data_IF_762517318325
#
_entry.id   IF_762517318325
#
_cell.length_a   1.000
_cell.length_b   1.000
_cell.length_c   1.000
_cell.angle_alpha   90.00
_cell.angle_beta   90.00
_cell.angle_gamma   90.00
#
_symmetry.space_group_name_H-M   'P 1'
#
loop_
_entity.id
_entity.type
_entity.pdbx_description
1 polymer ?
#
# COMPACT_ATOMS: atom_id res chain seq x y z
N UNK A 1 7.52 11.05 30.03
CA UNK A 1 8.69 10.06 30.03
C UNK A 1 8.67 9.00 30.06
N UNK A 2 8.15 8.00 28.88
CA UNK A 2 7.76 6.66 29.09
C UNK A 2 9.22 6.35 29.38
N UNK A 3 8.97 4.97 30.14
CA UNK A 3 10.14 4.66 30.98
C UNK A 3 10.94 3.42 30.05
N UNK A 4 12.13 3.18 29.54
CA UNK A 4 12.70 2.32 28.80
C UNK A 4 12.59 0.94 28.89
N UNK A 5 11.80 0.37 29.92
CA UNK A 5 11.20 -0.67 30.50
C UNK A 5 9.93 -1.04 30.07
N UNK A 6 8.95 -0.17 29.39
CA UNK A 6 7.61 -0.43 29.09
C UNK A 6 7.86 -0.75 27.48
N UNK A 7 8.76 -0.21 27.10
CA UNK A 7 9.33 -0.70 25.21
C UNK A 7 9.36 -2.28 25.30
N UNK A 8 10.26 -2.55 25.93
CA UNK A 8 10.84 -3.97 25.92
C UNK A 8 9.94 -5.03 26.62
N UNK A 9 8.45 -4.80 27.26
CA UNK A 9 7.39 -5.55 27.19
C UNK A 9 6.44 -5.43 26.34
N UNK A 10 6.35 -5.03 24.68
CA UNK A 10 5.69 -4.54 23.65
C UNK A 10 6.60 -5.81 22.82
N UNK A 11 5.11 -6.50 22.67
CA UNK A 11 5.50 -7.71 21.61
C UNK A 11 5.37 -6.97 19.87
N UNK A 12 4.94 -6.02 19.42
CA UNK A 12 4.55 -5.71 18.70
C UNK A 12 5.08 -3.75 18.39
N UNK A 13 5.63 -3.36 17.56
CA UNK A 13 6.10 -2.02 16.84
C UNK A 13 5.12 -1.77 16.12
N UNK A 14 4.01 -1.03 16.24
CA UNK A 14 3.27 0.03 15.27
C UNK A 14 3.68 1.06 14.53
N UNK A 15 4.15 0.89 13.06
CA UNK A 15 4.18 1.90 12.63
C UNK A 15 2.71 2.43 11.42
N UNK A 16 3.14 4.22 11.35
CA UNK A 16 1.84 4.58 11.12
C UNK A 16 2.88 5.65 9.94
N UNK A 17 2.43 5.32 8.62
CA UNK A 17 3.25 6.31 7.36
C UNK A 17 2.54 7.70 7.48
N UNK A 18 2.82 8.39 6.86
CA UNK A 18 2.29 10.08 6.74
C UNK A 18 0.94 9.94 6.05
N UNK A 19 0.03 10.21 7.04
CA UNK A 19 -1.61 10.36 6.35
C UNK A 19 -1.74 10.66 4.69
N UNK A 20 -1.05 12.15 4.97
CA UNK A 20 -1.22 13.15 4.11
C UNK A 20 -1.40 13.10 2.40
N UNK A 21 -0.63 11.47 2.06
CA UNK A 21 -0.28 11.57 0.64
C UNK A 21 -1.29 10.63 -0.33
N UNK A 22 -2.07 9.85 1.24
CA UNK A 22 -3.72 9.56 0.59
C UNK A 22 -2.58 7.76 0.40
N UNK A 23 -1.53 7.59 0.28
CA UNK A 23 -1.37 6.25 -0.21
C UNK A 23 -0.67 5.46 1.30
N UNK A 24 -0.93 5.67 2.21
CA UNK A 24 -0.83 4.97 3.22
C UNK A 24 -0.58 3.27 3.08
N UNK A 25 -1.90 2.96 2.67
CA UNK A 25 -1.73 1.83 2.43
C UNK A 25 -0.61 1.11 1.49
N UNK A 26 -0.26 1.70 0.89
CA UNK A 26 0.77 1.30 -0.23
C UNK A 26 2.43 1.38 0.16
N UNK A 27 2.70 2.43 1.27
CA UNK A 27 3.49 2.75 2.09
C UNK A 27 3.51 1.20 3.30
N UNK A 28 2.51 0.90 3.60
CA UNK A 28 2.47 -0.13 5.00
C UNK A 28 2.89 -1.37 3.77
N UNK A 29 2.71 -1.72 2.90
CA UNK A 29 3.20 -2.98 1.85
C UNK A 29 4.91 -2.51 1.96
N UNK A 30 5.28 -1.82 1.36
CA UNK A 30 6.66 -1.28 0.81
C UNK A 30 7.42 -1.81 2.44
N UNK A 31 7.15 -0.62 3.68
CA UNK A 31 7.39 -1.39 4.64
C UNK A 31 7.61 -2.64 5.34
N UNK A 32 6.61 -3.29 5.09
CA UNK A 32 6.79 -4.39 5.78
C UNK A 32 7.96 -5.59 4.25
N UNK A 33 7.72 -5.06 3.13
CA UNK A 33 8.86 -5.85 2.12
C UNK A 33 10.24 -5.94 2.77
N UNK A 34 10.15 -4.33 3.21
CA UNK A 34 11.63 -3.82 3.52
C UNK A 34 11.95 -4.95 4.91
N UNK A 35 11.23 -5.19 6.19
CA UNK A 35 11.29 -6.04 6.81
C UNK A 35 11.31 -6.91 6.75
N UNK A 36 10.75 -8.06 5.55
CA UNK A 36 10.59 -9.36 5.50
C UNK A 36 12.19 -9.63 4.43
N UNK A 37 12.77 -8.44 3.82
CA UNK A 37 13.89 -8.56 3.57
C UNK A 37 15.04 -9.06 4.57
N UNK A 38 15.20 -8.12 6.04
CA UNK A 38 16.17 -8.16 7.00
C UNK A 38 15.45 -9.41 7.48
N UNK A 39 14.37 -10.11 7.60
CA UNK A 39 14.31 -11.26 7.75
C UNK A 39 14.26 -13.03 7.16
N UNK A 40 14.56 -12.34 5.83
CA UNK A 40 14.74 -13.56 4.83
C UNK A 40 16.59 -13.74 5.34
N UNK A 41 17.43 -13.30 5.99
CA UNK A 41 18.61 -13.68 6.33
C UNK A 41 18.07 -14.98 6.70
N UNK A 42 17.70 -15.22 8.13
CA UNK A 42 16.84 -16.54 8.86
C UNK A 42 15.78 -17.15 8.31
N UNK A 43 15.20 -16.99 7.46
CA UNK A 43 14.09 -17.36 7.17
C UNK A 43 13.77 -17.91 5.81
N UNK A 44 14.01 -19.18 5.32
CA UNK A 44 14.03 -19.48 3.72
C UNK A 44 13.02 -19.24 2.78
N UNK A 45 11.52 -19.29 3.97
CA UNK A 45 10.36 -19.37 3.04
C UNK A 45 10.10 -18.17 2.99
N UNK A 46 10.10 -16.84 3.72
CA UNK A 46 10.89 -15.35 3.23
C UNK A 46 11.07 -15.49 2.14
N UNK A 47 12.55 -15.76 2.07
CA UNK A 47 13.72 -15.89 0.99
C UNK A 47 12.88 -15.75 -0.29
N UNK A 48 12.65 -17.48 -0.11
CA UNK A 48 11.80 -18.34 -1.42
C UNK A 48 10.78 -17.36 -2.30
N UNK A 49 10.03 -16.27 -1.03
CA UNK A 49 9.20 -16.18 -1.45
C UNK A 49 9.15 -14.58 -2.41
N UNK A 50 10.32 -14.37 -1.72
CA UNK A 50 10.82 -12.58 -2.05
C UNK A 50 11.28 -12.91 -3.79
N UNK A 51 12.43 -14.06 -3.80
CA UNK A 51 13.06 -13.89 -4.87
C UNK A 51 12.21 -14.80 -6.12
N UNK A 52 10.88 -15.30 -6.02
CA UNK A 52 9.99 -16.37 -6.79
C UNK A 52 8.89 -15.01 -7.49
N UNK A 53 8.95 -14.12 -6.79
CA UNK A 53 7.95 -12.77 -7.01
C UNK A 53 8.72 -12.20 -8.42
N UNK A 54 7.73 -12.66 -9.38
CA UNK A 54 7.95 -11.48 -11.12
C UNK A 54 7.54 -10.26 -10.50
N UNK A 55 6.64 -10.20 -9.62
CA UNK A 55 5.99 -8.74 -9.76
C UNK A 55 6.82 -7.89 -8.85
N UNK A 56 7.42 -8.39 -8.00
CA UNK A 56 8.50 -7.30 -7.19
C UNK A 56 9.69 -7.48 -8.29
N UNK A 57 9.98 -8.76 -8.60
CA UNK A 57 11.27 -8.08 -9.67
C UNK A 57 10.92 -6.87 -10.78
N UNK A 58 9.83 -6.66 -11.55
CA UNK A 58 9.24 -5.99 -12.40
C UNK A 58 9.00 -4.64 -11.48
N UNK A 59 8.61 -4.43 -10.26
CA UNK A 59 9.18 -3.07 -9.23
C UNK A 59 10.40 -2.90 -9.28
N UNK A 60 11.48 -3.73 -8.79
CA UNK A 60 12.41 -3.60 -8.57
C UNK A 60 13.01 -3.16 -10.41
N UNK A 61 13.30 -3.71 -11.06
CA UNK A 61 13.63 -3.12 -12.34
C UNK A 61 13.17 -2.21 -13.08
N UNK A 62 12.16 -1.55 -12.71
CA UNK A 62 11.40 -0.20 -13.30
C UNK A 62 11.48 0.68 -12.32
N UNK A 63 12.54 0.58 -11.20
CA UNK A 63 13.18 1.93 -10.19
C UNK A 63 13.66 3.07 -11.49
N UNK A 64 14.04 4.35 -10.64
CA UNK A 64 14.35 5.06 -11.97
C UNK A 64 15.87 4.52 -11.66
N UNK A 65 17.04 5.06 -13.21
CA UNK A 65 18.05 5.06 -12.80
C UNK A 65 18.97 5.75 -11.71
N UNK A 66 18.65 6.70 -11.56
CA UNK A 66 18.41 7.68 -10.02
C UNK A 66 19.04 6.56 -8.63
N UNK A 67 17.95 6.07 -8.36
CA UNK A 67 17.85 4.71 -7.33
C UNK A 67 18.72 3.62 -7.35
N UNK A 68 18.90 3.34 -8.82
CA UNK A 68 19.66 2.56 -9.23
C UNK A 68 20.70 2.60 -9.05
N UNK A 69 21.65 3.85 -9.59
CA UNK A 69 22.51 4.03 -9.34
C UNK A 69 23.48 4.15 -7.62
N UNK A 70 22.60 4.40 -6.43
CA UNK A 70 22.86 4.39 -5.26
C UNK A 70 23.30 2.88 -4.90
N UNK A 71 22.66 1.65 -5.58
CA UNK A 71 23.28 0.46 -5.15
C UNK A 71 24.26 0.22 -4.87
N UNK A 72 25.19 -0.34 -4.18
CA UNK A 72 26.76 -0.51 -4.06
C UNK A 72 26.94 -2.02 -5.03
N UNK A 73 26.33 -2.53 -5.28
CA UNK A 73 26.53 -3.26 -6.58
C UNK A 73 25.33 -4.27 -7.12
N UNK A 74 26.19 -4.95 -8.46
CA UNK A 74 24.67 -5.50 -9.35
C UNK A 74 24.38 -6.89 -7.91
N UNK A 75 23.10 -6.93 -8.07
CA UNK A 75 21.93 -7.67 -7.16
C UNK A 75 21.49 -8.76 -8.74
N UNK A 76 21.76 -10.17 -8.26
CA UNK A 76 21.11 -11.38 -8.71
C UNK A 76 19.44 -11.77 -8.42
N UNK A 77 18.93 -11.30 -7.12
CA UNK A 77 17.72 -11.79 -6.56
C UNK A 77 17.27 -10.54 -6.24
N UNK A 78 15.71 -10.58 -5.83
CA UNK A 78 14.85 -9.67 -5.05
C UNK A 78 15.41 -9.03 -3.71
N UNK A 79 15.70 -10.16 -3.12
CA UNK A 79 16.51 -10.06 -1.62
C UNK A 79 17.65 -9.42 -1.65
N UNK A 80 18.56 -9.81 -2.64
CA UNK A 80 19.62 -8.77 -2.30
C UNK A 80 19.40 -7.56 -2.85
N UNK A 81 18.72 -7.25 -3.97
CA UNK A 81 18.32 -6.00 -4.25
C UNK A 81 17.45 -4.79 -3.31
N UNK A 82 16.94 -5.81 -2.37
CA UNK A 82 15.98 -4.70 -1.31
C UNK A 82 16.93 -4.69 0.09
N UNK A 83 18.23 -5.36 0.30
CA UNK A 83 19.04 -5.60 0.88
C UNK A 83 19.85 -4.21 0.76
N UNK A 84 20.28 -4.04 -0.35
CA UNK A 84 20.83 -3.07 -1.22
C UNK A 84 20.86 -1.69 -1.16
N UNK A 85 18.90 -1.61 -1.19
CA UNK A 85 18.30 -0.39 -0.47
C UNK A 85 18.92 -0.29 0.47
N UNK A 86 18.59 -0.98 1.40
CA UNK A 86 18.77 -0.43 3.17
C UNK A 86 20.31 -0.28 3.25
N UNK A 87 21.20 -1.14 2.99
CA UNK A 87 22.27 -0.40 2.89
C UNK A 87 22.31 0.37 2.33
N UNK A 88 22.15 1.33 1.32
CA UNK A 88 21.68 2.58 0.38
C UNK A 88 21.32 3.65 1.68
N UNK A 89 20.32 3.43 2.02
CA UNK A 89 19.76 4.44 3.25
C UNK A 89 20.34 4.68 4.64
N UNK A 90 21.55 3.05 4.54
CA UNK A 90 22.57 3.26 5.76
C UNK A 90 23.90 4.35 6.05
N UNK A 91 23.78 4.48 4.81
CA UNK A 91 25.19 4.66 4.19
C UNK A 91 25.28 6.50 4.41
N UNK A 92 26.78 6.63 5.15
CA UNK A 92 27.20 8.38 5.36
C UNK A 92 27.75 8.67 3.84
N UNK A 93 27.19 10.19 3.64
CA UNK A 93 27.30 10.77 2.48
C UNK A 93 26.31 11.38 1.56
N UNK A 94 26.77 11.98 0.58
CA UNK A 94 25.88 12.39 -0.64
C UNK A 94 24.86 11.45 -1.37
N UNK A 95 25.52 9.78 -1.27
CA UNK A 95 24.76 9.16 -2.21
C UNK A 95 23.50 8.43 -0.88
N UNK A 96 23.36 9.35 0.17
CA UNK A 96 22.42 9.20 1.32
C UNK A 96 21.03 8.88 0.09
N UNK A 97 20.38 8.00 0.35
CA UNK A 97 18.92 7.61 0.20
C UNK A 97 17.95 7.81 1.49
N UNK A 98 17.38 8.74 0.86
CA UNK A 98 16.13 8.82 1.73
C UNK A 98 14.83 8.02 1.84
N UNK A 99 14.40 7.74 2.65
CA UNK A 99 13.69 6.67 3.02
C UNK A 99 12.27 7.11 2.29
N UNK A 100 11.75 8.54 2.07
CA UNK A 100 10.76 8.87 1.30
C UNK A 100 10.76 8.52 0.37
N UNK A 101 12.29 8.75 -0.43
CA UNK A 101 12.19 8.93 -2.12
C UNK A 101 12.31 7.35 -2.15
N UNK A 102 12.41 6.31 -1.08
CA UNK A 102 12.12 4.63 -1.31
C UNK A 102 10.67 4.49 -1.00
N UNK A 103 9.99 4.91 -0.51
CA UNK A 103 8.30 5.03 0.26
C UNK A 103 7.48 5.59 -1.46
N UNK A 104 8.13 7.10 -2.22
CA UNK A 104 7.55 7.24 -3.62
C UNK A 104 7.82 6.62 -4.53
N UNK A 105 9.18 6.28 -4.44
CA UNK A 105 9.14 5.24 -5.88
C UNK A 105 8.59 4.07 -5.67
N UNK A 106 8.97 3.21 -4.80
CA UNK A 106 7.94 1.93 -4.95
C UNK A 106 6.32 1.94 -5.25
N UNK A 107 6.06 3.11 -3.98
CA UNK A 107 4.36 3.02 -4.11
C UNK A 107 4.10 3.59 -5.65
N UNK A 108 4.52 4.40 -6.44
CA UNK A 108 4.72 4.62 -7.87
C UNK A 108 4.37 3.28 -8.36
N UNK A 109 5.20 2.67 -8.61
CA UNK A 109 5.96 1.52 -9.05
C UNK A 109 4.56 0.52 -8.58
N UNK A 110 4.45 0.28 -8.06
CA UNK A 110 3.10 -0.41 -7.37
C UNK A 110 1.70 0.22 -7.47
N UNK A 111 1.78 1.23 -7.71
CA UNK A 111 0.37 1.80 -8.41
C UNK A 111 0.70 1.42 -9.74
N UNK A 112 1.45 1.82 -10.58
CA UNK A 112 1.66 1.81 -11.92
C UNK A 112 1.37 -0.27 -12.04
N UNK A 113 2.07 -1.02 -11.24
CA UNK A 113 1.78 -2.76 -11.79
C UNK A 113 0.17 -3.07 -11.11
N UNK A 114 -0.63 -2.59 -10.62
CA UNK A 114 -1.72 -2.26 -9.71
C UNK A 114 -2.87 -2.14 -11.03
N UNK A 115 -2.19 -0.45 -11.50
CA UNK A 115 -3.49 -0.04 -12.52
C UNK A 115 -3.50 -1.15 -13.82
N UNK A 116 -2.75 -2.12 -14.07
CA UNK A 116 -2.92 -3.64 -15.15
C UNK A 116 -3.28 -4.63 -14.45
N UNK A 117 -3.90 -4.52 -13.37
CA UNK A 117 -4.22 -6.25 -12.49
C UNK A 117 -5.43 -6.17 -13.17
N UNK A 118 -5.81 -7.44 -13.79
CA UNK A 118 -6.83 -8.22 -14.10
C UNK A 118 -7.96 -7.71 -12.60
N UNK A 119 -7.12 -8.26 -11.47
CA UNK A 119 -8.34 -8.26 -10.18
C UNK A 119 -8.35 -7.08 -9.75
N UNK A 120 -8.05 -5.95 -10.11
CA UNK A 120 -8.48 -4.90 -10.06
C UNK A 120 -9.41 -4.15 -10.93
N UNK A 121 -9.50 -4.73 -11.93
CA UNK A 121 -10.86 -3.82 -13.33
C UNK A 121 -11.94 -5.23 -13.43
N UNK A 122 -11.93 -6.75 -12.62
CA UNK A 122 -13.36 -7.06 -12.57
C UNK A 122 -13.33 -6.77 -11.34
N UNK A 123 -12.82 -6.22 -9.62
CA UNK A 123 -13.40 -6.29 -9.03
C UNK A 123 -14.00 -4.47 -9.10
N UNK A 124 -13.82 -3.56 -9.62
CA UNK A 124 -14.61 -2.28 -10.22
C UNK A 124 -15.61 -2.41 -10.93
N UNK A 125 -15.93 -3.78 -11.80
CA UNK A 125 -16.65 -4.18 -13.04
C UNK A 125 -17.71 -4.71 -11.91
N UNK A 126 -17.09 -5.54 -10.90
CA UNK A 126 -18.53 -5.63 -10.03
C UNK A 126 -19.16 -4.78 -8.88
N UNK A 127 -18.22 -4.09 -8.94
CA UNK A 127 -18.74 -2.94 -7.65
C UNK A 127 -19.62 -2.05 -8.88
N UNK A 128 -19.63 -1.45 -9.76
CA UNK A 128 -20.03 -0.86 -11.06
C UNK A 128 -21.43 -1.99 -10.84
N UNK A 129 -21.47 -3.06 -11.67
CA UNK A 129 -22.70 -3.83 -11.79
C UNK A 129 -23.98 -4.19 -10.60
N UNK A 130 -22.94 -3.59 -9.24
CA UNK A 130 -23.66 -3.74 -8.17
C UNK A 130 -24.45 -3.01 -8.26
N UNK A 131 -24.20 -1.58 -8.31
CA UNK A 131 -24.51 -0.66 -8.14
C UNK A 131 -24.11 0.57 -6.79
N UNK A 132 -22.92 -0.12 -6.02
CA UNK A 132 -22.72 0.25 -4.92
C UNK A 132 -21.65 1.99 -4.59
N UNK A 133 -21.79 1.82 -5.81
CA UNK A 133 -20.75 2.68 -5.91
C UNK A 133 -21.85 4.30 -5.58
N UNK A 134 -22.36 4.33 -5.82
CA UNK A 134 -23.37 5.36 -5.79
C UNK A 134 -23.78 6.16 -4.12
N UNK A 135 -23.32 5.17 -3.41
CA UNK A 135 -23.39 5.04 -2.16
C UNK A 135 -21.45 5.45 -1.04
N UNK A 136 -20.75 4.91 -1.98
CA UNK A 136 -19.64 4.69 -1.30
C UNK A 136 -18.40 5.61 -2.16
N UNK A 137 -18.62 5.81 -3.58
CA UNK A 137 -18.11 6.48 -4.47
C UNK A 137 -18.74 7.52 -5.46
N UNK A 138 -19.65 8.27 -5.01
CA UNK A 138 -20.27 9.27 -5.75
C UNK A 138 -19.23 10.25 -6.53
N UNK A 139 -18.07 10.32 -6.02
CA UNK A 139 -17.62 11.30 -7.40
C UNK A 139 -17.30 10.53 -7.95
N UNK A 140 -17.42 9.33 -8.73
CA UNK A 140 -17.51 8.83 -9.86
C UNK A 140 -18.40 8.85 -10.62
N UNK A 141 -19.63 9.66 -10.33
CA UNK A 141 -20.76 10.10 -10.92
C UNK A 141 -20.22 11.74 -12.32
N UNK A 142 -19.08 11.74 -11.85
CA UNK A 142 -18.24 13.03 -12.58
C UNK A 142 -17.65 12.56 -13.64
N UNK A 143 -17.35 11.09 -14.10
CA UNK A 143 -16.83 10.48 -15.07
C UNK A 143 -18.07 10.64 -16.38
N UNK A 144 -17.60 10.20 -17.37
CA UNK A 144 -17.93 10.17 -18.68
C UNK A 144 -18.97 9.06 -18.62
N UNK A 145 -18.12 7.59 -18.20
CA UNK A 145 -19.22 6.49 -18.35
C UNK A 145 -20.34 6.83 -17.37
N UNK A 146 -20.23 7.23 -16.10
CA UNK A 146 -20.98 7.19 -15.33
C UNK A 146 -22.05 7.88 -15.32
N UNK A 147 -22.03 9.06 -15.97
CA UNK A 147 -23.02 10.19 -16.99
C UNK A 147 -23.53 9.51 -17.78
N UNK A 148 -23.03 8.59 -18.64
CA UNK A 148 -24.01 7.62 -19.23
C UNK A 148 -25.14 6.31 -18.85
N UNK A 149 -24.35 6.54 -18.02
CA UNK A 149 -24.92 4.84 -16.54
C UNK A 149 -26.52 5.59 -16.10
N UNK A 150 -25.99 7.16 -14.98
CA UNK A 150 -27.11 7.90 -14.36
C UNK A 150 -28.52 7.80 -15.35
N UNK A 151 -27.90 8.68 -16.72
CA UNK A 151 -29.08 8.53 -17.70
C UNK A 151 -29.85 7.76 -18.29
N UNK A 152 -29.28 6.37 -18.07
CA UNK A 152 -29.77 4.90 -18.32
C UNK A 152 -30.64 5.05 -16.97
N UNK A 153 -30.30 4.93 -15.83
CA UNK A 153 -31.14 4.87 -14.40
C UNK A 153 -32.14 5.87 -14.70
N UNK A 154 -31.98 7.11 -14.98
CA UNK A 154 -33.15 8.26 -15.00
C UNK A 154 -34.17 8.00 -15.83
N UNK A 155 -33.70 7.48 -16.63
CA UNK A 155 -35.00 6.86 -18.15
C UNK A 155 -35.46 5.68 -17.93
N UNK A 156 -34.89 4.91 -16.78
CA UNK A 156 -35.67 3.15 -16.18
C UNK A 156 -36.62 4.22 -15.01
N UNK A 157 -36.22 5.37 -14.38
CA UNK A 157 -37.21 5.62 -13.09
C UNK A 157 -38.27 6.36 -13.86
N UNK A 158 -38.51 7.15 -14.40
CA UNK A 158 -39.34 7.66 -15.40
C UNK A 158 -40.16 6.51 -15.84
N UNK A 159 -39.97 5.40 -16.96
CA UNK A 159 -40.63 4.67 -17.06
C UNK A 159 -41.20 3.08 -15.75
N UNK A 160 -40.29 3.40 -15.25
CA UNK A 160 -41.25 2.67 -13.91
C UNK A 160 -42.16 2.99 -13.08
N UNK A 161 -41.98 4.92 -12.94
CA UNK A 161 -43.12 5.70 -12.22
C UNK A 161 -43.84 5.95 -12.78
N UNK A 162 -43.86 6.17 -14.40
CA UNK A 162 -44.93 5.93 -15.23
C UNK A 162 -46.00 4.82 -14.82
N UNK A 163 -45.24 3.63 -15.59
CA UNK A 163 -45.68 2.40 -15.30
C UNK A 163 -46.63 2.08 -13.42
N UNK A 164 -45.97 2.90 -13.00
CA UNK A 164 -46.76 2.27 -11.43
C UNK A 164 -48.16 3.10 -11.56
N UNK A 165 -47.83 4.42 -11.96
CA UNK A 165 -49.09 5.71 -12.11
C UNK A 165 -50.05 5.19 -12.91
N UNK A 166 -49.94 4.74 -14.25
CA UNK A 166 -50.39 3.95 -14.97
C UNK A 166 -51.90 2.66 -13.55
N UNK A 167 -51.05 1.79 -13.59
CA UNK A 167 -51.15 0.68 -12.60
C UNK A 167 -52.15 1.22 -11.29
N UNK A 168 -52.15 2.62 -10.80
CA UNK A 168 -52.30 2.82 -9.84
C UNK A 168 -51.96 2.12 -8.58
N UNK A 169 -50.74 1.84 -8.44
CA UNK A 169 -49.41 1.06 -7.50
C UNK A 169 -48.53 1.68 -6.60
N UNK A 170 -48.98 3.13 -7.31
CA UNK A 170 -48.19 4.06 -6.56
C UNK A 170 -48.64 4.65 -5.21
N UNK A 171 -48.09 4.41 -4.16
CA UNK A 171 -48.50 5.59 -2.86
C UNK A 171 -47.92 6.85 -3.04
N UNK A 172 -48.34 8.04 -3.23
CA UNK A 172 -47.81 9.14 -3.01
C UNK A 172 -47.20 9.76 -1.70
N UNK A 173 -45.65 8.82 -1.36
CA UNK A 173 -44.83 9.04 -0.48
C UNK A 173 -43.51 8.74 -1.29
N UNK A 174 -42.58 9.31 -0.49
CA UNK A 174 -41.22 9.49 -0.72
C UNK A 174 -40.72 8.16 -0.95
N UNK A 175 -41.14 7.01 0.45
CA UNK A 175 -40.70 5.91 0.37
C UNK A 175 -40.57 5.18 -1.08
N UNK A 176 -42.17 5.48 -1.77
CA UNK A 176 -42.44 4.77 -3.26
C UNK A 176 -41.45 5.17 -4.21
N UNK A 177 -41.19 6.59 -4.15
CA UNK A 177 -40.51 6.94 -5.35
C UNK A 177 -38.73 6.42 -5.29
N UNK A 178 -38.43 6.48 -4.07
CA UNK A 178 -37.17 6.17 -3.50
C UNK A 178 -36.89 4.43 -4.17
N UNK A 179 -37.98 3.70 -3.83
CA UNK A 179 -37.83 2.39 -3.99
C UNK A 179 -37.94 2.24 -5.81
N UNK A 180 -38.67 3.08 -6.03
CA UNK A 180 -38.38 3.33 -8.01
C UNK A 180 -36.99 3.41 -8.43
N UNK A 181 -36.53 4.44 -7.67
CA UNK A 181 -35.53 4.87 -8.19
C UNK A 181 -34.64 3.51 -7.85
N UNK A 182 -34.37 3.10 -6.78
CA UNK A 182 -33.50 1.80 -6.43
C UNK A 182 -33.36 0.69 -7.48
N UNK A 183 -35.09 0.17 -7.95
CA UNK A 183 -34.78 -0.39 -8.69
C UNK A 183 -34.64 -0.28 -10.00
N UNK A 184 -34.62 1.02 -10.52
CA UNK A 184 -34.23 1.09 -11.47
C UNK A 184 -32.59 1.24 -11.97
N UNK A 185 -31.71 1.72 -10.89
CA UNK A 185 -30.30 1.65 -10.53
C UNK A 185 -30.50 -0.24 -10.63
N UNK A 186 -30.88 -1.16 -10.22
CA UNK A 186 -30.61 -2.39 -9.73
C UNK A 186 -30.52 -2.78 -11.44
N UNK A 187 -31.53 -2.45 -12.07
CA UNK A 187 -31.86 -3.38 -13.12
C UNK A 187 -31.17 -2.94 -14.11
N UNK A 188 -31.08 -1.08 -14.32
CA UNK A 188 -30.20 -0.93 -15.14
C UNK A 188 -28.50 -1.27 -15.25
N UNK A 189 -28.12 -1.33 -14.16
CA UNK A 189 -26.77 -1.73 -13.68
C UNK A 189 -26.35 -3.31 -13.82
N UNK A 190 -27.65 -3.95 -13.38
CA UNK A 190 -27.11 -5.57 -14.01
C UNK A 190 -27.17 -5.48 -15.32
N UNK A 191 -28.04 -5.05 -16.22
CA UNK A 191 -28.50 -4.64 -17.70
C UNK A 191 -26.73 -4.18 -18.36
N UNK A 192 -25.74 -4.14 -17.47
CA UNK A 192 -24.85 -3.07 -18.60
C UNK A 192 -23.77 -4.21 -18.96
N UNK A 193 -23.48 -4.11 -20.15
CA UNK A 193 -22.86 -5.06 -21.15
C UNK A 193 -21.43 -5.22 -20.72
N UNK A 194 -20.72 -6.10 -20.79
CA UNK A 194 -19.27 -5.77 -20.49
C UNK A 194 -18.43 -5.21 -21.18
N UNK A 195 -18.86 -4.91 -21.84
CA UNK A 195 -17.75 -3.23 -22.37
C UNK A 195 -18.12 -2.28 -21.70
N UNK A 196 -19.25 -1.48 -21.31
CA UNK A 196 -19.49 -0.57 -20.86
C UNK A 196 -18.98 -0.78 -19.28
N UNK A 197 -19.23 -2.18 -18.67
CA UNK A 197 -18.14 -2.36 -17.30
C UNK A 197 -17.03 -2.21 -17.73
N UNK A 198 -16.31 -2.94 -18.30
CA UNK A 198 -14.91 -2.47 -18.63
C UNK A 198 -14.62 -0.69 -19.29
N UNK A 199 -15.32 -0.19 -19.90
CA UNK A 199 -14.69 1.00 -20.22
C UNK A 199 -15.24 1.48 -18.87
N UNK A 200 -15.86 1.76 -18.21
CA UNK A 200 -16.56 2.18 -17.03
C UNK A 200 -15.19 2.20 -15.63
N UNK A 201 -15.31 0.96 -15.37
CA UNK A 201 -13.72 0.40 -14.78
C UNK A 201 -12.27 1.02 -15.34
N UNK A 202 -12.07 1.16 -16.43
CA UNK A 202 -10.85 1.53 -16.54
C UNK A 202 -10.82 3.07 -16.78
N UNK A 203 -11.50 3.86 -16.45
CA UNK A 203 -12.06 5.12 -16.89
C UNK A 203 -11.79 5.63 -14.96
N UNK A 204 -12.29 4.26 -13.91
CA UNK A 204 -12.24 4.78 -12.53
C UNK A 204 -10.80 4.54 -12.08
N UNK A 205 -9.99 3.30 -12.90
CA UNK A 205 -8.82 3.09 -12.87
C UNK A 205 -8.15 4.40 -13.08
N UNK A 206 -8.15 4.86 -14.51
CA UNK A 206 -7.08 5.64 -14.74
C UNK A 206 -7.28 6.98 -14.13
N UNK A 207 -8.14 7.65 -13.60
CA UNK A 207 -8.50 8.45 -12.68
C UNK A 207 -8.38 8.96 -11.37
N UNK A 208 -8.12 7.17 -10.73
CA UNK A 208 -8.30 7.17 -9.33
C UNK A 208 -7.29 6.03 -8.76
N UNK A 209 -6.29 5.78 -9.42
CA UNK A 209 -5.26 4.28 -9.31
C UNK A 209 -3.93 4.83 -9.80
N UNK A 210 -3.74 5.16 -10.86
CA UNK A 210 -2.85 5.88 -11.43
C UNK A 210 -1.43 6.29 -10.41
N UNK A 211 -0.60 6.53 -10.98
CA UNK A 211 0.58 7.08 -10.11
C UNK A 211 0.32 8.26 -9.38
N UNK A 212 -0.18 9.23 -10.74
CA UNK A 212 -0.58 10.87 -10.76
C UNK A 212 -1.92 10.97 -9.58
N UNK A 213 -2.65 9.98 -9.43
CA UNK A 213 -4.12 10.17 -8.98
C UNK A 213 -3.43 10.46 -7.66
N UNK A 214 -4.47 11.75 -7.01
CA UNK A 214 -3.89 12.14 -5.66
C UNK A 214 -4.37 11.72 -4.53
N UNK A 215 -5.47 10.95 -4.66
CA UNK A 215 -5.53 9.74 -3.36
C UNK A 215 -6.44 8.57 -3.89
N UNK A 216 -5.96 7.24 -3.52
CA UNK A 216 -6.02 6.04 -3.92
C UNK A 216 -6.46 5.12 -2.61
N UNK A 217 -7.59 4.96 -1.85
CA UNK A 217 -8.52 4.16 -1.00
C UNK A 217 -8.11 3.15 -1.33
N UNK A 218 -7.43 2.50 -0.35
CA UNK A 218 -7.09 1.11 -1.03
C UNK A 218 -7.96 0.27 0.60
N UNK A 219 -8.60 -0.58 0.67
CA UNK A 219 -9.04 -1.51 1.56
C UNK A 219 -8.59 -2.47 1.94
N UNK A 220 -8.95 -3.45 2.79
CA UNK A 220 -8.62 -4.79 3.37
C UNK A 220 -7.96 -5.41 2.16
N UNK A 221 -9.14 -5.47 1.76
CA UNK A 221 -8.97 -7.10 0.72
C UNK A 221 -7.84 -6.64 -0.74
N UNK A 222 -8.25 -5.79 -1.04
CA UNK A 222 -6.55 -4.63 -1.94
C UNK A 222 -5.87 -5.47 -1.30
N UNK A 223 -5.42 -4.35 -0.44
CA UNK A 223 -4.23 -4.87 0.07
C UNK A 223 -3.72 -6.36 0.56
N UNK A 224 -4.12 -7.22 0.88
CA UNK A 224 -4.16 -9.00 1.09
C UNK A 224 -4.18 -9.18 -0.44
N UNK A 225 -4.82 -9.10 -1.56
CA UNK A 225 -4.43 -9.57 -2.95
C UNK A 225 -3.15 -8.98 -3.04
N UNK A 226 -2.79 -7.43 -3.12
CA UNK A 226 -1.59 -6.71 -3.60
C UNK A 226 -0.49 -8.09 -2.62
N UNK A 227 -0.35 -8.19 -1.67
CA UNK A 227 0.72 -8.66 -1.20
C UNK A 227 0.49 -10.26 -1.27
N UNK A 228 -0.41 -11.14 -1.55
CA UNK A 228 -0.98 -11.88 -2.43
C UNK A 228 0.16 -12.24 -3.33
N UNK A 229 -0.04 -11.38 -4.42
CA UNK A 229 0.43 -11.06 -5.58
C UNK A 229 1.98 -10.88 -5.55
N UNK A 230 2.58 -10.55 -4.95
CA UNK A 230 3.81 -9.65 -4.38
C UNK A 230 4.40 -10.79 -3.68
N UNK A 231 4.08 -11.73 -3.15
CA UNK A 231 4.53 -12.72 -2.12
C UNK A 231 4.07 -14.09 -2.40
N UNK A 232 3.04 -14.44 -3.39
CA UNK A 232 2.40 -15.49 -3.28
C UNK A 232 1.40 -15.71 -2.39
N UNK A 233 1.48 -15.14 -0.94
CA UNK A 233 0.90 -15.24 0.27
C UNK A 233 0.67 -13.96 0.97
N UNK A 234 -0.86 -13.53 1.35
CA UNK A 234 -0.76 -12.08 2.22
C UNK A 234 -0.71 -12.70 3.87
N UNK A 235 -0.32 -14.32 3.76
CA UNK A 235 0.42 -13.97 5.19
C UNK A 235 1.28 -13.41 5.64
N UNK A 236 2.22 -13.32 4.90
CA UNK A 236 3.41 -12.86 5.46
C UNK A 236 3.38 -11.16 5.70
N UNK A 237 2.07 -10.92 5.79
CA UNK A 237 1.88 -8.95 6.02
C UNK A 237 0.41 -8.84 6.75
N UNK A 238 -0.21 -10.32 7.16
CA UNK A 238 -1.38 -10.62 7.47
C UNK A 238 -2.00 -11.38 8.58
N UNK A 239 -0.95 -12.02 8.96
CA UNK A 239 -0.29 -13.32 9.85
C UNK A 239 -0.56 -12.15 11.36
N UNK A 240 -1.42 -12.55 12.11
CA UNK A 240 -0.87 -11.74 14.27
C UNK A 240 -0.29 -11.92 14.70
N UNK A 241 0.89 -13.02 14.47
CA UNK A 241 2.22 -13.23 14.68
C UNK A 241 3.82 -12.79 14.19
N UNK A 242 3.37 -12.45 13.00
CA UNK A 242 4.52 -12.09 12.36
C UNK A 242 3.99 -10.20 12.08
N UNK A 243 4.73 -10.04 10.93
CA UNK A 243 4.36 -8.88 10.40
C UNK A 243 3.05 -8.87 10.06
N UNK A 244 2.14 -7.54 10.68
CA UNK A 244 0.61 -7.86 10.02
C UNK A 244 -0.13 -5.92 9.85
N UNK A 245 -0.02 -5.68 8.71
CA UNK A 245 -1.49 -5.01 8.55
C UNK A 245 -2.61 -4.67 9.08
N UNK A 246 -2.75 -3.47 9.53
CA UNK A 246 -4.02 -3.12 10.09
C UNK A 246 -4.58 -1.93 9.97
N UNK A 247 -5.87 -1.46 9.84
CA UNK A 247 -6.35 -0.34 10.35
C UNK A 247 -6.59 0.04 11.65
N UNK A 248 -7.32 1.29 11.47
CA UNK A 248 -8.11 1.52 12.90
C UNK A 248 -9.76 1.75 12.80
N UNK A 249 -10.11 0.93 11.70
CA UNK A 249 -11.64 1.03 11.17
C UNK A 249 -11.89 0.83 9.85
N UNK A 250 -13.20 0.47 9.30
CA UNK A 250 -13.50 0.44 7.69
C UNK A 250 -13.72 1.97 7.68
N UNK A 251 -13.57 2.52 8.61
CA UNK A 251 -14.42 4.12 8.12
C UNK A 251 -12.71 5.04 8.40
N UNK A 252 -11.70 4.44 8.81
CA UNK A 252 -10.32 5.52 9.17
C UNK A 252 -9.52 4.39 8.01
N UNK A 253 -9.27 5.39 6.96
CA UNK A 253 -8.19 4.30 5.46
C UNK A 253 -7.19 4.90 5.90
N UNK A 254 -6.77 5.08 7.49
CA UNK A 254 -5.59 5.46 7.46
C UNK A 254 -5.03 3.66 7.66
N UNK A 255 -4.16 3.23 7.42
CA UNK A 255 -2.88 2.32 7.14
C UNK A 255 -2.03 1.76 8.05
N UNK A 256 -1.42 0.95 9.26
CA UNK A 256 -0.45 0.76 10.16
C UNK A 256 0.05 -0.78 9.80
N UNK A 257 1.46 -1.03 10.47
CA UNK A 257 2.08 -1.94 9.99
C UNK A 257 2.40 -2.24 11.16
N UNK A 258 2.19 -3.54 11.69
CA UNK A 258 2.99 -3.56 13.39
C UNK A 258 4.05 -5.15 13.08
N UNK A 259 4.60 -4.69 13.45
CA UNK A 259 6.21 -6.01 13.37
C UNK A 259 6.69 -6.30 14.21
N UNK A 260 6.80 -6.99 14.69
CA UNK A 260 7.46 -7.95 16.47
C UNK A 260 8.25 -7.29 16.38
N UNK A 261 8.79 -7.17 17.88
CA UNK A 261 9.64 -6.28 18.73
C UNK A 261 11.01 -7.29 18.38
N UNK A 262 12.00 -7.67 17.41
CA UNK A 262 12.54 -8.72 17.11
C UNK A 262 14.02 -7.33 16.89
N UNK A 263 14.98 -8.04 16.38
CA UNK A 263 16.32 -7.31 15.84
C UNK A 263 15.67 -7.21 14.35
N UNK A 264 15.46 -7.30 13.25
CA UNK A 264 14.91 -6.96 12.42
C UNK A 264 14.50 -5.95 12.55
N UNK A 265 13.54 -5.45 13.27
CA UNK A 265 12.46 -4.54 13.54
C UNK A 265 13.54 -3.15 14.19
N UNK A 266 14.43 -3.53 15.17
CA UNK A 266 15.29 -2.97 15.36
C UNK A 266 16.24 -2.66 14.55
N UNK A 267 16.80 -3.13 13.64
CA UNK A 267 17.84 -2.86 12.55
C UNK A 267 16.99 -1.87 11.39
N UNK A 268 15.59 -2.56 11.44
CA UNK A 268 15.02 -1.72 10.43
C UNK A 268 15.15 0.15 10.49
N UNK A 269 14.16 0.05 11.79
CA UNK A 269 13.93 1.34 13.18
C UNK A 269 15.74 1.81 13.11
N UNK A 270 16.88 1.37 13.52
CA UNK A 270 17.88 2.10 13.17
C UNK A 270 18.45 2.41 11.93
N UNK A 271 18.78 1.72 10.68
CA UNK A 271 18.52 2.18 9.40
C UNK A 271 18.01 3.38 8.90
N UNK A 272 16.81 3.42 9.24
CA UNK A 272 15.69 4.39 9.15
C UNK A 272 15.74 5.85 9.63
N UNK A 273 16.58 5.62 11.15
CA UNK A 273 17.25 6.83 12.06
C UNK A 273 18.21 7.95 11.13
N UNK A 274 19.45 6.46 10.70
CA UNK A 274 20.71 6.87 10.18
C UNK A 274 20.34 7.90 8.70
N UNK A 275 19.15 7.39 8.08
CA UNK A 275 18.68 7.81 6.85
C UNK A 275 18.32 9.82 7.06
N UNK A 276 18.47 10.53 6.01
CA UNK A 276 18.11 12.01 6.01
C UNK A 276 16.49 11.58 5.78
N UNK A 277 15.57 12.54 6.81
CA UNK A 277 14.27 12.11 7.39
C UNK A 277 13.37 12.31 6.35
N UNK A 278 12.54 11.03 7.76
CA UNK A 278 10.92 11.16 6.94
C UNK A 278 9.64 10.65 7.97
N UNK A 279 8.33 11.24 7.58
CA UNK A 279 7.28 11.13 8.23
C UNK A 279 7.19 9.97 9.01
N UNK A 280 7.52 8.60 8.99
CA UNK A 280 6.95 7.87 9.52
C UNK A 280 7.12 8.10 11.03
N UNK A 281 5.75 7.48 11.45
CA UNK A 281 5.44 7.61 12.93
C UNK A 281 5.20 6.23 13.68
N UNK A 282 5.43 6.28 15.40
CA UNK A 282 5.61 5.02 15.69
C UNK A 282 4.34 5.40 16.42
N UNK A 283 3.40 4.76 16.70
CA UNK A 283 2.42 4.76 17.72
C UNK A 283 2.23 3.83 19.26
N UNK A 284 2.70 4.66 20.40
CA UNK A 284 2.93 4.23 21.22
C UNK A 284 2.26 3.54 21.93
N UNK A 285 3.06 1.93 22.69
CA UNK A 285 2.96 1.01 22.76
C UNK A 285 1.29 1.81 24.47
N UNK A 286 0.05 1.13 23.61
CA UNK A 286 -1.26 1.40 25.27
C UNK A 286 -1.59 2.34 24.87
N UNK A 287 -1.44 3.55 23.76
CA UNK A 287 -1.86 5.07 23.61
C UNK A 287 -2.54 5.16 22.93
N UNK A 288 -2.90 6.00 22.04
CA UNK A 288 -2.84 6.58 20.95
C UNK A 288 -2.13 7.80 20.08
N UNK A 289 -0.94 8.25 20.91
CA UNK A 289 0.14 8.87 20.43
C UNK A 289 1.10 8.30 19.56
N UNK A 290 0.95 8.89 18.33
CA UNK A 290 2.31 9.01 17.23
C UNK A 290 2.99 10.14 17.43
N UNK A 291 4.37 9.55 17.26
CA UNK A 291 5.60 10.12 17.67
C UNK A 291 6.40 9.66 16.56
N UNK A 292 7.27 10.94 15.98
CA UNK A 292 7.85 10.73 14.74
C UNK A 292 9.38 10.12 14.91
N UNK A 293 9.40 8.76 14.24
CA UNK A 293 10.79 8.16 14.59
C UNK A 293 11.82 8.47 14.92
N UNK A 294 12.32 9.92 14.45
CA UNK A 294 13.24 10.94 14.33
C UNK A 294 13.62 11.30 15.28
N UNK A 295 12.05 11.49 16.55
CA UNK A 295 12.64 11.65 17.91
C UNK A 295 12.27 10.41 18.82
N UNK A 296 12.32 9.39 18.76
CA UNK A 296 12.47 8.38 19.02
C UNK A 296 13.78 7.87 19.72
N UNK A 297 14.87 8.68 20.27
CA UNK A 297 16.05 8.19 20.26
C UNK A 297 16.36 8.03 21.70
N UNK A 298 15.25 7.88 22.18
CA UNK A 298 16.00 7.46 23.71
C UNK A 298 15.73 6.11 24.86
N UNK A 299 15.45 5.51 23.65
CA UNK A 299 14.84 4.00 24.21
C UNK A 299 15.65 3.02 23.71
N UNK A 300 16.18 2.78 22.79
CA UNK A 300 16.86 2.05 21.98
C UNK A 300 18.49 2.40 21.85
N UNK A 301 19.36 1.62 22.25
CA UNK A 301 21.02 1.35 21.95
C UNK A 301 21.05 1.55 20.74
N UNK A 302 21.67 2.23 20.24
CA UNK A 302 22.36 2.20 18.83
C UNK A 302 23.06 0.47 17.91
N UNK A 303 22.47 0.08 17.33
CA UNK A 303 23.34 -1.25 16.50
C UNK A 303 24.70 -1.35 16.95
N UNK A 304 24.85 -1.66 17.44
CA UNK A 304 26.25 -2.32 17.95
C UNK A 304 26.81 -2.77 16.80
N UNK A 305 27.82 -2.59 16.03
CA UNK A 305 29.02 -3.12 14.89
C UNK A 305 27.99 -4.08 13.58
N UNK A 306 27.62 -4.07 12.91
CA UNK A 306 27.19 -4.90 11.70
C UNK A 306 28.01 -5.26 11.35
N UNK A 307 28.84 -6.37 11.18
CA UNK A 307 30.00 -7.01 11.58
C UNK A 307 30.77 -6.92 10.36
N UNK A 308 31.25 -6.10 10.19
CA UNK A 308 32.38 -5.09 8.80
C UNK A 308 33.45 -5.77 9.10
N UNK A 309 33.83 -7.22 9.19
CA UNK A 309 35.07 -7.93 9.16
C UNK A 309 35.45 -9.43 8.35
N UNK A 310 35.66 -9.51 6.82
CA UNK A 310 36.77 -10.04 6.55
C UNK A 310 36.51 -9.86 5.34
N UNK A 311 38.05 -9.91 4.93
CA UNK A 311 38.69 -9.86 3.53
C UNK A 311 39.34 -8.32 3.04
N UNK A 312 39.83 -7.66 4.16
CA UNK A 312 41.53 -6.65 3.52
C UNK A 312 42.28 -7.47 3.88
N UNK A 313 43.00 -8.23 3.26
CA UNK A 313 43.85 -8.82 3.21
C UNK A 313 44.75 -8.01 1.58
N UNK A 314 45.57 -6.74 1.59
CA UNK A 314 45.64 -6.74 0.28
C UNK A 314 46.21 -5.23 0.37
N UNK A 315 47.18 -5.33 0.71
CA UNK A 315 48.75 -4.30 1.16
C UNK A 315 48.69 -3.32 -0.51
N UNK A 316 48.93 -2.29 -0.26
CA UNK A 316 49.39 -1.28 -1.48
C UNK A 316 49.71 -0.15 -0.77
N UNK A 317 51.52 -0.26 -1.00
CA UNK A 317 52.15 1.07 -0.44
C UNK A 317 52.05 1.94 -1.24
N UNK A 318 52.12 3.28 -0.87
CA UNK A 318 52.53 4.67 -2.11
C UNK A 318 53.46 5.36 -1.68
N UNK A 319 54.66 5.31 -2.31
CA UNK A 319 55.64 5.91 -1.63
C UNK A 319 55.55 7.84 -2.45
N UNK A 320 55.80 8.39 -1.68
CA UNK A 320 55.84 9.89 -1.79
C UNK A 320 56.90 9.73 -3.08
N UNK A 321 56.73 10.56 -4.34
CA UNK A 321 57.41 11.91 -5.06
C UNK A 321 56.52 13.03 -5.49
#
# INVERSE_FOLDING_TARGET
MLQKTEIERVDKVKFSPAQNSGDCGYHVVVIGIFYLALKAAVDESIRSALNSSKLLTKILEAQPNSLKGCLVKSFKTNHECLLSYLDAMAAHGFEQLSFNEILSNFTLQLKQANTNSPWLHERLKNEIKSGLWLEDNRVWEKLASFKSIMKKIEAKSDELYEKATREKSLKSDNDSLYAIIFQAQIEVCNALADEELSAAAQEVITHFYTGDAPKVWVDSEFLKTLVGDLLGTSSFMFDKDGAHITSNGPSESHWYVNLPNDEYTKQFMSIYKSGYHSGLTIVLPGTKLEVSLSSYSSLFSPATNININNDFEGSIFFPYQ
#
